data_IF_124643282163
#
_entry.id   IF_124643282163
#
_cell.length_a   1.000
_cell.length_b   1.000
_cell.length_c   1.000
_cell.angle_alpha   90.00
_cell.angle_beta   90.00
_cell.angle_gamma   90.00
#
_symmetry.space_group_name_H-M   'P 1'
#
loop_
_entity.id
_entity.type
_entity.pdbx_description
1 polymer ?
#
# COMPACT_ATOMS: atom_id res chain seq x y z
N UNK A 1 0.40 -16.00 46.21
CA UNK A 1 1.05 -15.00 46.07
C UNK A 1 0.09 -14.63 44.94
N UNK A 2 -0.88 -13.52 45.38
CA UNK A 2 -1.84 -13.09 44.29
C UNK A 2 -1.11 -11.32 44.14
N UNK A 3 -1.58 -11.05 42.47
CA UNK A 3 -0.81 -10.25 42.06
C UNK A 3 -1.98 -8.69 42.65
N UNK A 4 -1.63 -7.30 42.61
CA UNK A 4 -2.10 -6.56 43.62
C UNK A 4 -3.14 -6.20 42.59
N UNK A 5 -5.13 -5.60 42.70
CA UNK A 5 -5.72 -5.39 42.47
C UNK A 5 -5.63 -4.10 42.09
N UNK A 6 -5.97 -3.27 40.73
CA UNK A 6 -5.38 -1.50 40.30
C UNK A 6 -6.99 -1.47 40.34
N UNK A 7 -7.74 -0.77 40.81
CA UNK A 7 -8.93 -0.34 40.72
C UNK A 7 -9.02 0.80 39.79
N UNK A 8 -9.97 0.85 38.61
CA UNK A 8 -10.01 1.92 37.42
C UNK A 8 -10.81 2.87 38.72
N UNK A 9 -10.20 4.22 39.28
CA UNK A 9 -11.07 5.41 39.53
C UNK A 9 -11.25 6.71 38.20
N UNK A 10 -12.20 6.77 37.76
CA UNK A 10 -12.63 7.35 37.26
C UNK A 10 -12.90 9.31 38.25
N UNK A 11 -12.14 10.07 38.00
CA UNK A 11 -11.81 11.47 38.39
C UNK A 11 -11.64 12.31 36.98
N UNK A 12 -12.06 13.05 36.67
CA UNK A 12 -12.50 14.32 35.69
C UNK A 12 -11.52 15.03 35.99
N UNK A 13 -10.42 14.59 35.29
CA UNK A 13 -9.06 15.67 34.85
C UNK A 13 -7.92 15.06 34.04
N UNK A 14 -8.52 14.87 32.77
CA UNK A 14 -7.53 14.42 31.96
C UNK A 14 -6.67 14.84 31.53
N UNK A 15 -5.07 13.98 32.17
CA UNK A 15 -3.64 14.47 31.90
C UNK A 15 -3.34 13.74 32.97
N UNK A 16 -3.31 12.38 33.07
CA UNK A 16 -2.20 11.41 33.91
C UNK A 16 -0.83 11.76 33.42
N UNK A 17 -0.22 11.98 34.65
CA UNK A 17 1.05 12.15 34.60
C UNK A 17 1.99 10.95 34.53
N UNK A 18 2.49 10.58 33.33
CA UNK A 18 3.42 9.27 33.17
C UNK A 18 4.54 9.27 34.36
N UNK A 19 5.11 8.12 35.06
CA UNK A 19 6.17 8.24 35.82
C UNK A 19 7.40 8.35 35.15
N UNK A 20 8.33 8.91 34.98
CA UNK A 20 9.51 8.93 34.28
C UNK A 20 10.49 7.88 33.56
N UNK A 21 9.52 6.39 33.90
CA UNK A 21 9.60 5.31 33.20
C UNK A 21 8.46 4.71 32.28
N UNK A 22 7.81 5.44 32.15
CA UNK A 22 6.42 4.69 31.25
C UNK A 22 6.22 5.21 29.94
N UNK A 23 7.15 4.04 29.01
CA UNK A 23 6.62 4.78 27.46
C UNK A 23 5.79 4.27 27.10
N UNK A 24 4.91 6.04 26.45
CA UNK A 24 3.94 5.83 25.78
C UNK A 24 4.05 5.28 24.21
N UNK A 25 2.95 4.74 23.49
CA UNK A 25 2.89 3.85 22.35
C UNK A 25 1.87 4.73 21.93
N UNK A 26 1.83 4.64 20.73
CA UNK A 26 0.73 5.23 19.81
C UNK A 26 0.64 4.42 18.11
N UNK A 27 -0.42 4.19 18.07
CA UNK A 27 -0.98 3.55 17.09
C UNK A 27 -1.28 4.37 15.85
N UNK A 28 -0.46 4.20 14.87
CA UNK A 28 -0.65 5.16 13.55
C UNK A 28 -0.06 4.85 12.38
N UNK A 29 -1.19 5.20 11.05
CA UNK A 29 -0.94 5.11 9.86
C UNK A 29 0.69 4.91 9.21
N UNK A 30 1.17 4.44 8.47
CA UNK A 30 2.76 4.70 7.85
C UNK A 30 2.62 4.23 6.34
N UNK A 31 3.37 4.78 5.50
CA UNK A 31 3.69 4.59 4.42
C UNK A 31 4.25 3.00 4.02
N UNK A 32 4.06 2.03 2.92
CA UNK A 32 5.35 1.08 2.36
C UNK A 32 6.41 2.50 2.11
N UNK A 33 7.72 1.39 1.97
CA UNK A 33 8.55 1.85 1.57
C UNK A 33 8.63 2.69 -0.10
N UNK A 34 7.43 1.97 -0.66
CA UNK A 34 7.59 1.96 -2.07
C UNK A 34 5.93 2.89 -2.52
N UNK A 35 5.69 3.48 -0.90
CA UNK A 35 4.43 4.27 -1.28
C UNK A 35 3.14 3.96 -1.87
N UNK A 36 3.15 2.57 -2.23
CA UNK A 36 2.14 1.82 -2.26
C UNK A 36 1.30 1.19 -1.92
N UNK A 37 1.01 1.12 -0.40
CA UNK A 37 0.49 0.87 0.83
C UNK A 37 0.42 1.46 2.05
N UNK A 38 -0.58 1.56 2.78
CA UNK A 38 -0.74 2.25 4.11
C UNK A 38 -0.85 1.54 5.05
N UNK A 39 -0.14 0.86 6.02
CA UNK A 39 0.00 0.20 6.70
C UNK A 39 -0.15 0.65 8.29
N UNK A 40 -0.51 0.08 9.68
CA UNK A 40 -0.63 0.23 10.62
C UNK A 40 0.44 0.14 11.13
N UNK A 41 1.14 1.02 12.19
CA UNK A 41 1.87 0.69 13.40
C UNK A 41 1.75 0.97 14.48
N UNK A 42 2.99 0.97 15.54
CA UNK A 42 3.12 1.21 16.76
C UNK A 42 4.22 1.84 16.68
N UNK A 43 3.89 2.95 17.57
CA UNK A 43 5.07 4.32 17.59
C UNK A 43 5.46 4.59 19.08
N UNK A 44 6.60 5.09 19.19
CA UNK A 44 7.38 5.63 20.73
C UNK A 44 7.15 7.12 20.53
N UNK A 45 6.20 7.50 19.70
CA UNK A 45 6.32 9.13 19.61
C UNK A 45 4.90 9.84 18.77
N UNK A 46 4.17 10.34 19.07
CA UNK A 46 3.09 11.06 18.47
C UNK A 46 3.04 11.67 17.24
N UNK A 47 4.00 11.84 16.72
CA UNK A 47 4.56 12.07 15.01
C UNK A 47 4.51 10.92 14.21
N UNK A 48 4.37 9.49 14.68
CA UNK A 48 4.49 8.48 14.05
C UNK A 48 5.69 8.47 13.75
N UNK A 49 6.93 8.72 14.12
CA UNK A 49 8.12 8.39 13.22
C UNK A 49 8.63 7.28 13.36
N UNK A 50 8.65 7.43 14.95
CA UNK A 50 10.03 5.94 15.23
C UNK A 50 9.10 4.80 15.59
N UNK A 51 9.23 3.68 15.16
CA UNK A 51 8.49 2.55 15.61
C UNK A 51 9.24 2.05 16.84
N UNK A 52 8.41 1.37 17.95
CA UNK A 52 8.37 0.74 19.43
C UNK A 52 9.19 -0.49 18.99
N UNK A 53 8.83 -1.39 17.84
CA UNK A 53 9.97 -2.45 17.61
C UNK A 53 10.58 -2.26 16.18
N UNK A 54 11.61 -3.31 15.75
CA UNK A 54 11.90 -3.61 14.77
C UNK A 54 10.87 -4.28 13.42
N UNK A 55 9.46 -4.88 13.91
CA UNK A 55 8.58 -5.05 13.17
C UNK A 55 6.91 -4.51 13.02
N UNK A 56 7.84 -3.25 13.20
CA UNK A 56 6.33 -1.81 12.81
C UNK A 56 5.87 -1.50 13.68
N UNK A 57 6.35 -2.12 15.22
CA UNK A 57 5.26 -2.25 16.42
C UNK A 57 4.39 -3.51 16.33
N UNK A 58 4.48 -4.08 15.55
CA UNK A 58 3.23 -5.16 16.29
C UNK A 58 3.78 -6.04 16.58
N UNK A 59 4.93 -6.62 17.12
CA UNK A 59 5.17 -7.65 18.37
C UNK A 59 5.16 -6.32 19.66
N UNK A 60 5.11 -5.12 20.13
CA UNK A 60 4.87 -4.49 20.71
C UNK A 60 3.66 -4.37 21.34
N UNK A 61 2.69 -4.04 20.19
CA UNK A 61 1.36 -4.10 20.06
C UNK A 61 0.48 -5.75 20.34
N UNK A 62 1.07 -6.74 20.06
CA UNK A 62 0.80 -8.35 20.77
C UNK A 62 1.20 -8.21 22.37
N UNK A 63 2.23 -7.91 22.59
CA UNK A 63 2.05 -8.06 24.26
C UNK A 63 1.52 -7.09 24.95
N UNK A 64 1.08 -5.96 24.39
CA UNK A 64 0.49 -5.05 25.28
C UNK A 64 -0.93 -5.47 25.05
N UNK A 65 -1.33 -6.11 24.10
CA UNK A 65 -2.75 -6.42 23.64
C UNK A 65 -3.56 -8.59 24.41
N UNK A 66 -2.30 -8.97 24.97
CA UNK A 66 -2.15 -9.90 25.08
C UNK A 66 -2.27 -10.81 24.38
N UNK A 67 -1.81 -10.85 23.00
CA UNK A 67 -1.43 -11.77 22.42
C UNK A 67 -2.57 -11.56 20.93
N UNK A 68 -3.11 -9.87 20.59
CA UNK A 68 -3.80 -9.92 19.69
C UNK A 68 -2.84 -9.63 18.34
N UNK A 69 -3.03 -9.24 17.05
CA UNK A 69 -2.78 -9.07 16.06
C UNK A 69 -3.21 -7.46 16.10
N UNK A 70 -1.95 -7.18 15.46
CA UNK A 70 -1.83 -5.43 14.82
C UNK A 70 -2.71 -5.59 13.83
N UNK A 71 -4.01 -4.92 13.60
CA UNK A 71 -4.96 -5.19 12.24
C UNK A 71 -4.30 -4.19 11.02
N UNK A 72 -4.30 -4.38 10.20
CA UNK A 72 -3.11 -3.44 8.69
C UNK A 72 -1.60 -3.77 9.23
N UNK A 73 -0.80 -4.61 9.67
CA UNK A 73 -0.02 -4.49 10.12
C UNK A 73 1.08 -4.74 8.57
N UNK A 74 0.33 -6.38 8.10
CA UNK A 74 1.15 -6.77 6.88
C UNK A 74 0.41 -6.46 5.78
N UNK A 75 -0.93 -6.05 5.61
CA UNK A 75 -2.10 -5.96 4.88
C UNK A 75 -2.22 -3.95 4.73
N UNK A 76 -2.19 -3.54 3.53
CA UNK A 76 -3.18 -2.40 3.12
C UNK A 76 -4.26 -1.47 3.93
N UNK A 77 -4.48 -0.81 4.68
CA UNK A 77 -5.81 -0.15 4.82
C UNK A 77 -6.12 0.33 4.09
N UNK A 78 -5.76 0.86 2.75
CA UNK A 78 -6.34 0.90 1.54
C UNK A 78 -6.23 0.25 0.62
N UNK A 79 -7.11 -0.37 0.37
CA UNK A 79 -7.19 -1.12 -1.11
C UNK A 79 -6.99 -0.38 -2.65
N UNK A 80 -7.08 -0.96 -3.22
CA UNK A 80 -7.36 -0.60 -4.80
C UNK A 80 -8.37 -0.55 -5.07
N UNK A 81 -9.79 -1.20 -4.43
CA UNK A 81 -11.06 -1.31 -4.82
C UNK A 81 -11.24 0.67 -5.15
N UNK A 82 -12.15 0.77 -5.91
CA UNK A 82 -12.91 1.73 -6.30
C UNK A 82 -13.99 1.73 -5.52
N UNK A 83 -14.27 2.82 -4.64
CA UNK A 83 -15.76 3.27 -3.87
C UNK A 83 -16.44 4.07 -4.92
N UNK A 84 -17.56 3.34 -4.48
CA UNK A 84 -18.51 4.05 -5.32
C UNK A 84 -19.11 5.74 -4.62
N UNK A 85 -18.72 6.50 -5.16
CA UNK A 85 -19.16 7.81 -4.78
C UNK A 85 -20.59 7.90 -4.91
N UNK A 86 -21.58 7.10 -5.54
CA UNK A 86 -23.16 7.15 -5.60
C UNK A 86 -23.45 6.89 -4.43
N UNK A 87 -24.54 7.34 -4.15
CA UNK A 87 -25.16 7.14 -2.57
C UNK A 87 -25.90 5.73 -2.88
N UNK A 88 -26.01 5.09 -1.89
CA UNK A 88 -27.02 4.05 -1.34
C UNK A 88 -28.49 4.13 -1.96
N UNK A 89 -29.40 3.57 -3.03
CA UNK A 89 -31.24 3.98 -2.70
C UNK A 89 -32.04 3.78 -2.02
N UNK A 90 -30.85 2.64 -0.78
CA UNK A 90 -31.73 2.00 -0.02
C UNK A 90 -31.39 2.92 1.30
N UNK A 91 -31.11 4.06 1.92
CA UNK A 91 -30.99 4.84 3.13
C UNK A 91 -32.19 5.24 3.64
N UNK A 92 -32.99 4.37 4.01
CA UNK A 92 -34.33 4.60 4.96
C UNK A 92 -35.20 5.61 5.06
N UNK A 93 -36.12 4.98 4.14
CA UNK A 93 -37.93 5.79 3.85
C UNK A 93 -38.30 6.48 5.32
N UNK A 94 -37.32 6.69 6.50
CA UNK A 94 -37.57 6.91 8.17
C UNK A 94 -36.60 7.96 8.28
N UNK A 95 -36.04 8.82 7.54
CA UNK A 95 -35.30 9.97 8.06
C UNK A 95 -36.09 11.28 7.26
N UNK A 96 -36.79 11.98 8.02
CA UNK A 96 -37.18 13.28 7.55
C UNK A 96 -36.01 14.08 6.81
N UNK A 97 -35.08 13.85 6.64
CA UNK A 97 -33.96 14.79 6.51
C UNK A 97 -33.09 14.37 4.64
N UNK A 98 -34.00 13.11 4.79
CA UNK A 98 -33.47 12.44 3.45
C UNK A 98 -34.17 13.23 1.81
N UNK A 99 -35.17 13.47 2.28
CA UNK A 99 -36.31 14.47 1.34
C UNK A 99 -35.60 15.45 0.71
N UNK A 100 -34.76 16.20 1.63
CA UNK A 100 -34.08 17.63 1.06
C UNK A 100 -32.60 17.26 0.06
N UNK A 101 -32.01 16.51 0.64
CA UNK A 101 -30.85 15.79 -0.01
C UNK A 101 -31.20 15.53 -1.71
N UNK A 102 -31.11 16.56 -2.84
CA UNK A 102 -31.08 16.16 -4.00
C UNK A 102 -29.49 15.34 -4.72
N UNK A 103 -28.43 15.66 -3.62
CA UNK A 103 -27.40 14.73 -4.07
C UNK A 103 -27.47 13.13 -3.89
N UNK A 104 -26.94 12.89 -5.58
CA UNK A 104 -26.63 11.72 -5.37
C UNK A 104 -25.42 11.00 -5.16
N UNK A 105 -23.89 12.31 -4.40
CA UNK A 105 -22.96 12.12 -4.57
C UNK A 105 -23.04 11.69 -2.86
N UNK A 106 -22.16 10.70 -2.21
CA UNK A 106 -21.63 10.72 -0.48
C UNK A 106 -21.09 11.61 -0.38
N UNK A 107 -20.98 12.39 1.22
CA UNK A 107 -20.43 13.14 1.89
C UNK A 107 -18.84 13.28 1.24
N UNK A 108 -18.25 11.94 2.04
CA UNK A 108 -16.96 11.84 1.75
C UNK A 108 -16.15 11.95 0.49
N UNK A 109 -17.35 11.59 -1.02
CA UNK A 109 -16.62 11.93 -2.04
C UNK A 109 -16.81 13.27 -2.56
N UNK A 110 -17.78 14.42 -1.59
CA UNK A 110 -17.80 15.64 -1.66
C UNK A 110 -16.65 16.41 -1.26
N UNK A 111 -16.72 15.81 -0.03
CA UNK A 111 -14.87 16.46 1.02
C UNK A 111 -13.81 16.44 -0.05
N UNK A 112 -13.43 14.85 -0.81
CA UNK A 112 -12.54 14.99 -1.36
C UNK A 112 -12.57 15.27 -2.64
N UNK A 113 -13.86 15.26 -3.07
CA UNK A 113 -13.57 16.41 -4.33
C UNK A 113 -12.99 18.03 -4.45
N UNK A 114 -13.75 18.72 -2.74
CA UNK A 114 -13.46 19.85 -2.61
C UNK A 114 -11.95 20.06 -2.42
N UNK A 115 -11.50 19.60 -1.54
CA UNK A 115 -9.78 19.15 -1.39
C UNK A 115 -9.17 19.20 -2.53
N UNK A 116 -9.70 18.56 -3.36
CA UNK A 116 -8.61 18.11 -4.38
C UNK A 116 -8.38 18.82 -5.66
N UNK A 117 -7.01 18.63 -6.04
CA UNK A 117 -6.31 19.59 -6.95
C UNK A 117 -7.20 19.70 -8.57
N UNK A 118 -8.70 20.36 -8.09
CA UNK A 118 -9.72 20.18 -9.36
C UNK A 118 -9.04 21.08 -10.96
N UNK A 119 -9.49 20.97 -11.79
CA UNK A 119 -9.33 20.89 -12.83
C UNK A 119 -10.47 21.28 -13.94
N UNK A 120 -11.35 22.23 -13.54
CA UNK A 120 -12.60 22.09 -14.11
C UNK A 120 -13.07 22.54 -15.02
N UNK A 121 -12.01 22.81 -16.15
CA UNK A 121 -11.85 23.89 -17.47
C UNK A 121 -12.98 22.82 -18.12
N UNK A 122 -13.68 23.63 -19.08
CA UNK A 122 -14.83 22.89 -19.89
C UNK A 122 -16.09 22.27 -19.11
N UNK A 123 -16.34 22.37 -17.69
CA UNK A 123 -17.16 21.94 -17.43
C UNK A 123 -18.45 22.88 -17.06
N UNK A 124 -19.14 22.82 -17.21
CA UNK A 124 -21.04 24.07 -17.22
C UNK A 124 -20.98 23.98 -15.54
N UNK A 125 -20.37 24.61 -14.82
CA UNK A 125 -20.36 24.93 -13.58
C UNK A 125 -20.20 26.43 -13.25
N UNK A 126 -20.60 26.88 -12.27
CA UNK A 126 -21.32 28.41 -11.90
C UNK A 126 -19.74 28.88 -11.72
N UNK A 127 -18.92 28.13 -10.92
CA UNK A 127 -17.82 28.47 -10.24
C UNK A 127 -16.70 27.41 -10.68
N UNK A 128 -15.82 27.79 -11.94
CA UNK A 128 -14.96 26.43 -11.49
C UNK A 128 -13.66 26.64 -11.08
N UNK A 129 -12.81 25.82 -10.67
CA UNK A 129 -12.06 25.43 -10.15
C UNK A 129 -10.88 25.06 -11.22
N UNK A 130 -9.91 25.99 -11.58
CA UNK A 130 -8.93 25.25 -12.30
C UNK A 130 -7.24 25.72 -11.55
N UNK A 131 -7.81 25.66 -10.16
CA UNK A 131 -6.04 25.25 -9.66
C UNK A 131 -5.26 24.53 -10.09
N UNK A 132 -5.66 23.29 -10.29
CA UNK A 132 -5.35 22.00 -10.73
C UNK A 132 -5.15 22.11 -12.16
N UNK A 133 -4.91 22.44 -13.25
CA UNK A 133 -4.89 22.43 -14.44
C UNK A 133 -3.67 22.65 -14.64
N UNK A 134 -2.97 24.21 -14.40
CA UNK A 134 -1.76 24.01 -14.21
C UNK A 134 -0.43 23.08 -13.93
N UNK A 135 -1.05 22.59 -12.88
CA UNK A 135 -0.19 21.34 -12.32
C UNK A 135 -0.59 20.46 -13.89
N UNK A 136 -1.41 20.12 -13.87
CA UNK A 136 -1.87 18.87 -15.25
C UNK A 136 -0.88 19.54 -16.02
N UNK A 137 -1.10 20.54 -16.39
CA UNK A 137 -0.38 20.75 -17.83
C UNK A 137 0.97 21.02 -17.61
N UNK A 138 1.58 21.46 -16.17
CA UNK A 138 3.10 21.04 -15.92
C UNK A 138 3.94 19.76 -15.76
N UNK A 139 2.87 18.86 -15.49
CA UNK A 139 3.39 17.77 -15.58
C UNK A 139 2.87 16.55 -16.93
N UNK A 140 2.93 17.13 -17.90
CA UNK A 140 3.33 17.20 -18.99
C UNK A 140 5.01 16.50 -19.31
N UNK A 141 5.36 15.19 -18.91
CA UNK A 141 6.40 14.51 -18.98
C UNK A 141 7.10 14.73 -20.49
N UNK A 142 7.40 15.65 -21.17
CA UNK A 142 8.09 15.82 -22.57
C UNK A 142 9.25 15.54 -22.33
N UNK A 143 9.96 14.20 -22.44
CA UNK A 143 10.87 14.02 -23.04
C UNK A 143 10.84 14.56 -24.61
N UNK A 144 12.03 15.45 -25.32
CA UNK A 144 12.41 15.57 -26.14
C UNK A 144 12.02 15.08 -27.47
N UNK A 145 10.73 14.23 -27.24
CA UNK A 145 10.34 13.29 -28.47
C UNK A 145 8.59 13.38 -28.80
N UNK A 146 8.19 14.38 -27.35
CA UNK A 146 6.48 14.61 -27.55
C UNK A 146 5.54 13.13 -27.54
N UNK A 147 6.22 12.12 -27.13
CA UNK A 147 4.91 11.06 -26.53
C UNK A 147 4.69 10.88 -25.42
N UNK A 148 3.34 11.05 -25.13
CA UNK A 148 3.15 10.77 -23.75
C UNK A 148 2.76 9.10 -23.49
N UNK A 149 3.02 8.98 -22.17
CA UNK A 149 3.73 7.58 -21.60
C UNK A 149 2.53 7.63 -19.96
N UNK A 150 1.80 7.20 -19.72
CA UNK A 150 0.49 7.26 -18.98
C UNK A 150 0.79 5.88 -17.97
N UNK A 151 1.38 5.70 -16.85
CA UNK A 151 1.05 4.91 -15.38
C UNK A 151 2.09 4.08 -15.26
N UNK A 152 2.03 3.39 -14.20
CA UNK A 152 3.47 2.83 -13.31
C UNK A 152 3.73 1.92 -14.17
N UNK A 153 5.05 1.32 -13.94
CA UNK A 153 5.68 0.18 -14.40
C UNK A 153 6.51 0.11 -15.81
N UNK A 154 7.57 1.69 -15.92
CA UNK A 154 8.29 1.78 -16.92
C UNK A 154 9.03 0.43 -16.98
N UNK A 155 8.15 0.06 -18.34
CA UNK A 155 9.12 -1.28 -18.86
C UNK A 155 10.50 -0.51 -19.70
N UNK A 156 11.29 -1.17 -18.63
CA UNK A 156 13.04 -0.95 -18.94
C UNK A 156 13.80 -1.69 -20.09
N UNK A 157 13.57 -0.74 -20.99
CA UNK A 157 14.19 -1.57 -22.15
C UNK A 157 15.55 -2.26 -21.66
N UNK A 158 16.10 -2.05 -21.00
CA UNK A 158 17.80 -2.37 -20.80
C UNK A 158 17.36 -3.66 -19.70
N UNK A 159 16.51 -3.99 -19.21
CA UNK A 159 15.81 -4.69 -18.22
C UNK A 159 15.42 -5.87 -18.75
N UNK A 160 14.34 -5.82 -20.24
CA UNK A 160 13.95 -6.86 -20.58
C UNK A 160 15.06 -7.12 -22.02
N UNK A 161 16.12 -6.55 -22.20
CA UNK A 161 17.52 -7.01 -23.36
C UNK A 161 17.97 -8.18 -22.16
N UNK A 162 18.28 -7.90 -20.96
CA UNK A 162 19.51 -8.57 -20.19
C UNK A 162 18.53 -9.79 -19.77
N UNK A 163 17.22 -10.19 -19.29
CA UNK A 163 16.99 -10.74 -19.20
C UNK A 163 16.52 -12.53 -20.53
N UNK A 164 16.46 -11.41 -21.68
CA UNK A 164 16.34 -12.27 -22.86
C UNK A 164 17.69 -13.19 -23.40
N UNK A 165 18.86 -12.09 -22.71
CA UNK A 165 20.33 -12.45 -23.28
C UNK A 165 20.53 -13.81 -22.14
N UNK A 166 20.13 -13.92 -20.53
CA UNK A 166 20.08 -14.50 -19.81
C UNK A 166 19.51 -16.01 -20.01
N UNK A 167 18.25 -15.76 -20.61
CA UNK A 167 17.60 -16.97 -20.73
C UNK A 167 17.86 -17.80 -21.94
N UNK A 168 18.56 -17.15 -22.95
CA UNK A 168 19.50 -17.94 -24.18
C UNK A 168 20.10 -18.24 -24.16
N UNK A 169 21.22 -17.87 -23.19
CA UNK A 169 22.65 -18.36 -22.69
C UNK A 169 22.21 -19.78 -22.11
N UNK A 170 21.64 -19.57 -20.75
CA UNK A 170 20.76 -21.05 -20.08
C UNK A 170 20.33 -21.82 -20.85
N UNK A 171 19.96 -21.64 -21.85
CA UNK A 171 19.18 -23.12 -23.27
C UNK A 171 19.95 -23.45 -23.63
N UNK A 172 21.39 -22.92 -24.00
CA UNK A 172 22.33 -23.01 -25.23
C UNK A 172 23.04 -24.27 -24.07
N UNK A 173 23.63 -23.79 -23.08
CA UNK A 173 24.47 -24.21 -22.08
C UNK A 173 23.93 -25.48 -21.47
N UNK A 174 22.36 -25.65 -21.36
CA UNK A 174 21.22 -26.67 -20.92
C UNK A 174 21.72 -27.73 -21.77
N UNK A 175 21.22 -27.29 -22.95
CA UNK A 175 21.50 -28.33 -24.21
C UNK A 175 22.47 -29.03 -24.58
N UNK A 176 23.71 -28.37 -24.77
CA UNK A 176 25.06 -28.38 -24.85
C UNK A 176 25.50 -29.39 -23.57
N UNK A 177 25.34 -29.30 -22.69
CA UNK A 177 25.80 -30.49 -21.50
C UNK A 177 24.72 -31.56 -21.54
N UNK A 178 23.46 -31.18 -22.11
CA UNK A 178 22.62 -32.44 -22.31
C UNK A 178 23.36 -33.03 -23.71
N UNK A 179 24.01 -32.93 -24.29
CA UNK A 179 24.38 -33.37 -26.04
C UNK A 179 25.43 -34.14 -25.13
N UNK A 180 26.06 -33.64 -24.54
CA UNK A 180 27.58 -34.25 -23.89
C UNK A 180 27.15 -35.43 -23.18
N UNK A 181 26.30 -35.46 -21.98
CA UNK A 181 25.79 -36.10 -21.71
C UNK A 181 25.14 -37.68 -22.31
N UNK A 182 24.40 -37.05 -23.30
CA UNK A 182 23.96 -38.33 -23.96
C UNK A 182 25.16 -39.52 -25.00
N UNK A 183 26.47 -38.44 -25.41
CA UNK A 183 27.24 -38.97 -26.34
C UNK A 183 28.33 -39.76 -25.15
N UNK A 184 28.38 -39.64 -24.00
CA UNK A 184 29.01 -40.15 -23.12
C UNK A 184 28.35 -41.63 -22.55
N UNK A 185 26.99 -41.61 -22.46
CA UNK A 185 26.24 -42.26 -22.00
C UNK A 185 26.19 -43.56 -22.98
N UNK A 186 26.08 -43.13 -24.64
CA UNK A 186 26.40 -43.89 -25.73
C UNK A 186 27.43 -44.96 -25.72
N UNK A 187 28.89 -43.58 -25.75
CA UNK A 187 29.80 -44.60 -25.22
C UNK A 187 30.24 -45.67 -24.58
N UNK A 188 29.59 -45.12 -23.28
CA UNK A 188 29.43 -46.46 -22.29
C UNK A 188 29.00 -47.84 -22.63
N UNK A 189 28.02 -47.85 -22.45
CA UNK A 189 27.39 -48.69 -23.27
C UNK A 189 28.28 -49.42 -24.91
N UNK A 190 28.90 -49.28 -25.61
CA UNK A 190 29.59 -49.66 -25.91
C UNK A 190 30.78 -50.39 -25.47
N UNK A 191 30.93 -49.87 -24.22
CA UNK A 191 32.35 -50.93 -23.50
C UNK A 191 31.79 -52.06 -22.55
N UNK A 192 30.53 -51.98 -22.18
CA UNK A 192 29.54 -52.80 -21.46
C UNK A 192 29.73 -54.37 -22.46
N UNK A 193 29.28 -54.48 -23.71
CA UNK A 193 28.86 -55.27 -24.89
C UNK A 193 29.76 -55.64 -25.12
N UNK A 194 31.15 -55.44 -24.71
CA UNK A 194 32.83 -56.48 -25.16
C UNK A 194 32.88 -57.14 -24.08
N UNK A 195 32.17 -57.24 -22.69
CA UNK A 195 33.17 -58.34 -21.88
C UNK A 195 32.03 -59.68 -22.26
#
# INVERSE_FOLDING_TARGET
HNPPHTTVQDNNNNRRKLEQDEVEYFVGAYCSESGSAIHLGVFTDDTCSQFADENGGASTYMSLTYGKTLPYADTTMIGTECMSCKEPADANQNNENDQADEDEVKESCEQLYEQSGKCEYGLNIQYPNNYGCNFMEGIKIVRKNGTIVSGPGSKNTAASVFIGLFACSFVLLGGYAYYLKTKLDRAKVNLVSEE
#
